data_IF_989401761162
#
_entry.id   IF_989401761162
#
_cell.length_a   1.000
_cell.length_b   1.000
_cell.length_c   1.000
_cell.angle_alpha   90.00
_cell.angle_beta   90.00
_cell.angle_gamma   90.00
#
_symmetry.space_group_name_H-M   'P 1'
#
loop_
_entity.id
_entity.type
_entity.pdbx_description
1 polymer ?
#
# COMPACT_ATOMS: atom_id res chain seq x y z
N UNK A 1 -16.53 12.48 10.58
CA UNK A 1 -15.28 12.22 10.21
C UNK A 1 -14.98 10.89 11.04
N UNK A 2 -14.88 9.71 10.31
CA UNK A 2 -14.66 8.03 11.00
C UNK A 2 -13.33 8.39 11.39
N UNK A 3 -12.98 8.33 12.55
CA UNK A 3 -11.32 8.10 13.34
C UNK A 3 -10.59 7.47 11.83
N UNK A 4 -9.58 7.48 11.23
CA UNK A 4 -8.80 6.62 10.15
C UNK A 4 -7.52 5.65 11.43
N UNK A 5 -7.95 4.24 10.76
CA UNK A 5 -7.20 3.40 11.75
C UNK A 5 -5.49 3.55 11.40
N UNK A 6 -5.14 4.41 12.46
CA UNK A 6 -3.72 4.50 12.39
C UNK A 6 -3.29 3.36 13.27
N UNK A 7 -2.70 2.21 12.05
CA UNK A 7 -2.08 0.81 13.02
C UNK A 7 -0.45 1.22 13.45
N UNK A 8 -0.46 0.94 14.42
CA UNK A 8 0.94 1.24 15.17
C UNK A 8 2.03 0.56 14.64
N UNK A 9 3.46 1.08 14.65
CA UNK A 9 4.33 0.81 14.25
C UNK A 9 5.89 0.65 14.79
N UNK A 10 6.75 -0.40 14.92
CA UNK A 10 8.35 0.36 15.47
C UNK A 10 8.83 1.23 15.36
N UNK A 11 9.01 2.11 15.93
CA UNK A 11 9.61 3.36 15.44
C UNK A 11 11.04 3.50 15.24
N UNK A 12 11.60 2.29 15.45
CA UNK A 12 12.99 1.43 15.21
C UNK A 12 13.01 1.86 13.19
N UNK A 13 12.11 1.40 12.74
CA UNK A 13 11.75 1.09 11.50
C UNK A 13 11.59 2.50 10.29
N UNK A 14 11.98 3.63 10.94
CA UNK A 14 11.81 4.85 10.84
C UNK A 14 12.66 5.18 9.99
N UNK A 15 13.90 4.81 10.30
CA UNK A 15 15.45 4.93 9.74
C UNK A 15 15.48 4.81 8.32
N UNK A 16 15.13 3.27 8.45
CA UNK A 16 14.98 2.28 7.12
C UNK A 16 13.80 2.77 6.52
N UNK A 17 12.92 3.23 6.55
CA UNK A 17 12.05 3.74 5.99
C UNK A 17 12.53 5.13 5.21
N UNK A 18 12.89 5.81 5.63
CA UNK A 18 13.75 6.77 5.46
C UNK A 18 14.74 6.54 4.36
N UNK A 19 15.38 5.47 4.60
CA UNK A 19 16.59 5.11 3.78
C UNK A 19 15.66 4.37 2.49
N UNK A 20 14.66 3.62 2.30
CA UNK A 20 13.66 2.89 1.34
C UNK A 20 13.43 4.37 0.42
N UNK A 21 13.07 5.45 0.95
CA UNK A 21 12.27 7.03 0.43
C UNK A 21 13.97 7.55 -0.37
N UNK A 22 14.59 6.82 0.25
CA UNK A 22 15.87 7.77 -0.86
C UNK A 22 16.19 6.66 -1.60
N UNK A 23 16.06 5.17 -1.75
CA UNK A 23 16.36 4.57 -2.92
C UNK A 23 15.26 3.58 -3.68
N UNK A 24 14.48 4.42 -3.63
CA UNK A 24 13.24 3.80 -4.24
C UNK A 24 13.61 3.88 -6.05
N UNK A 25 12.97 2.52 -6.03
CA UNK A 25 12.94 2.39 -7.90
C UNK A 25 12.86 3.18 -8.89
N UNK A 26 12.87 3.37 -10.09
CA UNK A 26 11.95 4.48 -10.89
C UNK A 26 10.40 4.30 -10.68
N UNK A 27 10.11 2.78 -11.09
CA UNK A 27 8.94 2.13 -10.91
C UNK A 27 7.72 2.50 -9.55
N UNK A 28 8.33 2.72 -8.39
CA UNK A 28 7.76 3.50 -7.44
C UNK A 28 7.88 4.73 -7.92
N UNK A 29 8.84 5.51 -8.36
CA UNK A 29 8.78 6.79 -8.29
C UNK A 29 8.00 7.54 -8.86
N UNK A 30 7.64 6.50 -10.02
CA UNK A 30 6.35 7.01 -11.30
C UNK A 30 5.39 6.35 -10.97
N UNK A 31 5.05 5.54 -9.58
CA UNK A 31 3.92 4.92 -9.20
C UNK A 31 3.34 6.54 -8.22
N UNK A 32 4.87 6.60 -6.91
CA UNK A 32 4.14 7.66 -6.55
C UNK A 32 3.83 9.06 -6.70
N UNK A 33 4.22 9.77 -7.96
CA UNK A 33 4.04 10.59 -8.58
C UNK A 33 2.02 10.79 -8.91
N UNK A 34 1.59 9.49 -9.06
CA UNK A 34 0.45 9.53 -9.58
C UNK A 34 -0.64 9.12 -8.42
N UNK A 35 -0.15 8.27 -7.37
CA UNK A 35 -1.07 8.10 -6.47
C UNK A 35 -0.85 9.06 -4.73
N UNK A 36 -0.09 10.42 -4.95
CA UNK A 36 0.60 11.21 -3.72
C UNK A 36 -0.92 12.71 -4.14
N UNK A 37 -0.73 13.01 -2.75
CA UNK A 37 -1.86 14.55 -2.70
C UNK A 37 -2.70 14.14 -3.08
N UNK A 38 -3.83 12.66 -2.88
CA UNK A 38 -4.66 12.42 -3.07
C UNK A 38 -5.59 12.54 -3.95
N UNK A 39 -4.76 12.31 -5.53
CA UNK A 39 -4.86 12.28 -6.80
C UNK A 39 -5.87 11.36 -7.35
N UNK A 40 -5.91 10.09 -6.22
CA UNK A 40 -7.19 8.80 -6.44
C UNK A 40 -8.44 9.38 -5.42
N UNK A 41 -8.55 10.55 -5.02
CA UNK A 41 -9.65 10.78 -4.12
C UNK A 41 -9.18 10.34 -2.21
N UNK A 42 -7.89 9.59 -2.30
CA UNK A 42 -7.26 9.10 -0.75
C UNK A 42 -5.86 9.46 -0.19
N UNK A 43 -5.41 9.46 0.85
CA UNK A 43 -4.24 9.62 1.22
C UNK A 43 -3.31 8.46 1.37
N UNK A 44 -2.31 8.41 0.27
CA UNK A 44 -1.27 7.45 0.26
C UNK A 44 -0.03 8.01 0.73
N UNK A 45 1.00 7.51 1.46
CA UNK A 45 2.14 7.40 2.30
C UNK A 45 2.51 5.96 1.69
N UNK A 46 4.07 6.43 1.04
CA UNK A 46 5.06 5.68 0.51
C UNK A 46 6.29 5.63 1.44
N UNK A 47 6.59 4.48 1.68
CA UNK A 47 8.11 3.87 2.24
C UNK A 47 7.49 3.99 3.82
N UNK A 48 6.53 3.64 4.19
CA UNK A 48 5.59 3.76 5.50
C UNK A 48 5.91 2.58 6.48
N UNK A 49 6.18 2.42 7.44
CA UNK A 49 6.27 1.89 8.37
C UNK A 49 4.95 1.31 9.01
N UNK A 50 4.58 -0.06 9.08
CA UNK A 50 3.09 -0.79 9.68
C UNK A 50 3.47 -2.09 10.39
N UNK A 51 2.88 -2.02 11.42
CA UNK A 51 3.35 -2.74 12.44
C UNK A 51 5.07 -3.10 12.77
N UNK A 52 5.35 -4.43 12.26
CA UNK A 52 6.72 -4.96 12.49
C UNK A 52 7.67 -4.43 11.17
N UNK A 53 6.55 -4.14 9.67
CA UNK A 53 6.86 -3.72 8.48
C UNK A 53 7.16 -2.45 7.54
N UNK A 54 8.13 -2.36 6.86
CA UNK A 54 7.76 -1.06 6.03
C UNK A 54 7.43 -1.66 4.74
N UNK A 55 6.10 -1.08 4.12
CA UNK A 55 5.33 -1.07 2.99
C UNK A 55 5.96 0.09 2.05
N UNK A 56 5.75 -0.02 0.83
CA UNK A 56 5.88 0.53 -0.76
C UNK A 56 5.04 1.86 -0.56
N UNK A 57 3.52 1.20 -0.68
CA UNK A 57 2.86 2.31 -0.30
C UNK A 57 1.60 1.93 0.70
N UNK A 58 1.02 3.06 1.27
CA UNK A 58 -0.05 2.76 2.55
C UNK A 58 -1.16 3.64 2.26
N UNK A 59 -2.72 2.96 2.35
CA UNK A 59 -3.63 4.13 2.60
C UNK A 59 -4.42 3.65 3.83
N UNK A 60 -4.07 4.67 4.51
CA UNK A 60 -4.76 4.46 6.43
C UNK A 60 -5.98 4.41 5.95
N UNK A 61 -6.98 5.24 5.47
CA UNK A 61 -8.15 5.41 5.01
C UNK A 61 -9.06 3.97 4.38
N UNK A 62 -8.18 3.29 3.79
CA UNK A 62 -8.73 2.16 2.77
C UNK A 62 -8.28 1.51 3.44
N UNK A 63 -7.33 1.08 4.62
CA UNK A 63 -6.68 0.25 4.63
C UNK A 63 -5.54 -1.08 3.98
N UNK A 64 -5.52 -0.73 3.33
CA UNK A 64 -4.68 -0.99 1.49
C UNK A 64 -2.82 -0.78 1.43
N UNK A 65 -2.27 -1.70 0.75
CA UNK A 65 -0.74 -1.89 0.76
C UNK A 65 -0.85 -1.69 -0.64
N UNK A 66 -0.21 -1.11 -1.28
CA UNK A 66 0.41 -1.25 -2.66
C UNK A 66 1.86 -1.40 -2.46
N UNK A 67 2.45 -2.93 -3.03
CA UNK A 67 3.74 -3.35 -3.16
C UNK A 67 4.36 -3.49 -4.84
N UNK A 68 5.17 -2.85 -5.32
CA UNK A 68 5.50 -2.85 -5.80
C UNK A 68 7.24 -3.73 -6.12
N UNK A 69 6.85 -5.23 -7.18
CA UNK A 69 7.67 -6.17 -6.79
C UNK A 69 8.55 -6.19 -7.54
N UNK A 70 10.00 -5.72 -7.78
CA UNK A 70 11.07 -6.00 -8.40
C UNK A 70 11.00 -7.42 -8.24
N UNK A 71 11.42 -8.47 -9.32
CA UNK A 71 11.97 -9.31 -9.44
C UNK A 71 12.50 -10.13 -8.13
N UNK A 72 11.22 -10.75 -7.36
CA UNK A 72 11.99 -11.55 -6.07
C UNK A 72 12.61 -12.60 -6.85
N UNK A 73 13.76 -12.68 -6.19
CA UNK A 73 14.94 -14.06 -6.41
C UNK A 73 14.38 -15.07 -5.70
N UNK A 74 13.84 -16.13 -6.22
CA UNK A 74 13.09 -17.26 -6.40
C UNK A 74 14.05 -18.22 -4.74
N UNK A 75 14.14 -18.08 -3.32
CA UNK A 75 14.27 -19.03 -2.77
C UNK A 75 12.79 -19.12 -2.01
N UNK A 76 12.67 -20.28 -1.54
CA UNK A 76 11.92 -21.23 -0.84
C UNK A 76 11.47 -20.27 0.46
N UNK A 77 12.78 -19.89 0.83
CA UNK A 77 12.83 -19.58 2.43
C UNK A 77 12.11 -18.05 2.34
N UNK A 78 12.83 -17.15 0.98
CA UNK A 78 12.24 -15.97 1.25
C UNK A 78 10.58 -16.09 0.77
N UNK A 79 10.10 -16.67 -0.07
CA UNK A 79 8.59 -16.96 -0.54
C UNK A 79 7.88 -17.72 0.91
N UNK A 80 8.41 -18.14 2.02
CA UNK A 80 7.42 -18.51 3.14
C UNK A 80 7.74 -17.20 3.99
N UNK A 81 8.53 -16.50 4.03
CA UNK A 81 8.49 -15.00 5.02
C UNK A 81 8.50 -13.70 4.24
N UNK A 82 7.57 -14.22 2.80
CA UNK A 82 6.55 -12.81 2.63
C UNK A 82 5.47 -13.32 2.86
N UNK A 83 5.22 -14.31 2.43
CA UNK A 83 3.85 -15.14 2.67
C UNK A 83 3.63 -14.68 4.11
N UNK A 84 4.17 -15.12 5.26
CA UNK A 84 4.43 -14.71 6.45
C UNK A 84 3.93 -13.67 6.90
N UNK A 85 4.55 -12.33 6.17
CA UNK A 85 4.67 -11.06 6.03
C UNK A 85 3.04 -10.74 6.03
N UNK A 86 2.72 -10.96 4.65
CA UNK A 86 1.38 -10.84 4.42
C UNK A 86 0.16 -11.41 5.27
N UNK A 87 0.29 -12.10 5.44
CA UNK A 87 -0.53 -12.78 6.47
C UNK A 87 -0.49 -12.49 8.19
N UNK A 88 -0.10 -11.92 8.51
CA UNK A 88 0.40 -11.21 9.48
C UNK A 88 -0.42 -9.80 9.02
N UNK A 89 0.25 -8.99 8.14
CA UNK A 89 -0.85 -7.68 7.81
C UNK A 89 -2.39 -7.92 7.46
N UNK A 90 -2.59 -8.85 6.52
CA UNK A 90 -4.00 -9.40 6.27
C UNK A 90 -5.08 -9.32 7.96
N UNK A 91 -3.75 -10.21 8.98
CA UNK A 91 -4.74 -9.90 10.03
C UNK A 91 -5.51 -9.11 10.56
N UNK A 92 -4.71 -7.52 10.56
CA UNK A 92 -4.73 -6.03 10.76
C UNK A 92 -5.90 -6.00 9.82
N UNK A 93 -6.62 -6.30 9.24
CA UNK A 93 -7.44 -5.97 7.92
C UNK A 93 -7.08 -5.24 6.68
N UNK A 94 -5.84 -5.07 6.56
CA UNK A 94 -5.46 -4.47 5.58
C UNK A 94 -5.15 -5.54 3.84
N UNK A 95 -5.32 -4.93 3.04
CA UNK A 95 -5.65 -5.56 1.86
C UNK A 95 -4.66 -5.24 0.91
N UNK A 96 -3.68 -5.86 -0.06
CA UNK A 96 -2.96 -5.71 -1.18
C UNK A 96 -3.19 -5.95 -2.11
N UNK A 97 -2.48 -4.77 -3.14
CA UNK A 97 -2.40 -4.55 -4.40
C UNK A 97 -1.07 -5.00 -4.54
N UNK A 98 -0.05 -6.06 -5.26
CA UNK A 98 1.23 -5.93 -6.19
C UNK A 98 1.02 -5.87 -7.57
N UNK A 99 2.25 -4.57 -7.71
CA UNK A 99 2.28 -4.50 -9.20
C UNK A 99 4.02 -4.99 -9.39
N UNK A 100 4.26 -5.42 -10.66
CA UNK A 100 5.67 -5.75 -11.24
C UNK A 100 6.12 -4.53 -11.63
N UNK A 101 7.41 -4.38 -11.72
CA UNK A 101 7.97 -2.90 -12.14
C UNK A 101 7.57 -2.67 -13.76
N UNK A 102 8.28 -3.83 -14.42
CA UNK A 102 7.42 -4.10 -15.57
C UNK A 102 5.84 -3.44 -16.28
N UNK A 103 5.24 -3.79 -15.44
CA UNK A 103 3.72 -3.08 -15.10
C UNK A 103 3.78 -1.96 -15.38
N UNK A 104 4.38 -1.56 -14.16
CA UNK A 104 4.31 0.20 -13.61
C UNK A 104 5.20 0.99 -14.93
N UNK A 105 6.14 0.80 -15.27
CA UNK A 105 6.93 1.22 -16.84
C UNK A 105 6.79 1.01 -17.84
N UNK A 106 5.62 -0.29 -18.20
CA UNK A 106 4.93 -0.57 -19.51
C UNK A 106 3.90 -0.20 -19.95
N UNK A 107 3.21 -0.11 -18.52
CA UNK A 107 1.57 0.50 -18.93
C UNK A 107 1.36 1.40 -17.75
N UNK A 108 1.55 2.57 -17.27
CA UNK A 108 1.19 3.26 -15.76
C UNK A 108 -0.36 3.44 -16.12
N UNK A 109 -1.01 4.00 -17.02
CA UNK A 109 -2.27 4.23 -16.88
C UNK A 109 -3.45 3.09 -16.53
N UNK A 110 -2.60 1.56 -17.01
CA UNK A 110 -3.58 0.47 -16.58
C UNK A 110 -3.33 -0.25 -15.20
N UNK A 111 -1.90 0.07 -14.65
CA UNK A 111 -1.74 0.37 -12.96
C UNK A 111 -2.89 0.87 -12.31
N UNK A 112 -2.77 2.08 -12.43
CA UNK A 112 -3.41 3.00 -11.95
C UNK A 112 -5.14 3.21 -11.91
N UNK A 113 -5.62 2.61 -13.20
CA UNK A 113 -6.88 2.27 -13.52
C UNK A 113 -7.39 0.68 -12.63
N UNK A 114 -6.54 0.27 -12.73
CA UNK A 114 -6.56 -1.11 -11.61
C UNK A 114 -6.66 -0.75 -9.83
N UNK A 115 -5.82 0.51 -9.39
CA UNK A 115 -5.98 0.98 -8.19
C UNK A 115 -7.28 1.71 -7.89
N UNK A 116 -7.78 2.41 -8.35
CA UNK A 116 -9.28 2.83 -9.37
C UNK A 116 -10.41 2.20 -9.01
N UNK A 117 -10.11 1.14 -9.38
CA UNK A 117 -10.79 -0.28 -9.85
C UNK A 117 -11.20 -0.33 -8.52
N UNK A 118 -10.49 -1.06 -8.13
CA UNK A 118 -10.13 -1.98 -6.29
C UNK A 118 -10.64 -0.91 -5.37
N UNK A 119 -10.61 1.08 -5.57
CA UNK A 119 -11.20 2.01 -4.97
C UNK A 119 -12.98 1.33 -5.14
N UNK A 120 -13.12 1.86 -6.29
CA UNK A 120 -14.20 1.95 -6.86
C UNK A 120 -15.29 0.86 -5.64
N UNK A 121 -14.80 -0.74 -5.98
CA UNK A 121 -15.04 -1.80 -5.69
C UNK A 121 -15.29 -2.13 -4.28
N UNK A 122 -13.95 -1.83 -3.20
CA UNK A 122 -14.17 -1.79 -1.84
C UNK A 122 -14.95 -0.77 -1.54
N UNK A 123 -15.29 0.31 -1.81
CA UNK A 123 -16.14 1.74 -1.08
C UNK A 123 -17.37 1.86 -1.66
N UNK A 124 -17.90 0.99 -2.67
CA UNK A 124 -19.00 0.98 -3.47
C UNK A 124 -19.71 -0.40 -2.41
N UNK A 125 -18.92 -1.63 -2.22
CA UNK A 125 -19.49 -2.53 -1.30
C UNK A 125 -19.60 -2.87 -0.09
N UNK A 126 -19.32 -1.15 0.93
CA UNK A 126 -18.91 -1.09 2.18
C UNK A 126 -20.71 0.01 2.28
N UNK A 127 -22.02 -0.75 2.53
CA UNK A 127 -23.09 0.08 3.01
C UNK A 127 -22.47 1.52 4.24
N UNK A 128 -22.71 2.53 4.28
CA UNK A 128 -22.74 3.66 4.45
C UNK A 128 -22.70 2.91 6.41
N UNK A 129 -21.49 3.76 6.86
CA UNK A 129 -21.41 4.23 8.10
C UNK A 129 -22.21 5.36 8.29
N UNK A 130 -23.82 5.18 8.99
CA UNK A 130 -24.74 6.15 9.17
C UNK A 130 -24.16 7.27 9.63
N UNK A 131 -24.74 8.79 9.29
CA UNK A 131 -24.48 9.74 10.15
C UNK A 131 -24.91 10.07 11.28
N UNK A 132 -24.28 10.37 12.59
CA UNK A 132 -24.92 10.59 13.75
C UNK A 132 -25.57 11.80 13.39
N UNK A 133 -26.50 12.09 13.41
CA UNK A 133 -27.31 13.78 14.29
C UNK A 133 -27.90 13.01 15.05
N UNK A 134 -27.30 13.53 16.27
CA UNK A 134 -28.39 14.19 17.44
C UNK A 134 -27.72 14.85 18.38
#
# INVERSE_FOLDING_TARGET
>A
MSRNPIIPYHPQLKERARELRNRSTLAEKILWWEIRKKQLGYEFHRQIPVDHFVVDFYCHELLLVIEVDGISHDSEEAKAKDSERQALLEGLGISFLRFRDEQILGNLDRVVEEIRKWIKEKTSASPSRKTGEE
#
